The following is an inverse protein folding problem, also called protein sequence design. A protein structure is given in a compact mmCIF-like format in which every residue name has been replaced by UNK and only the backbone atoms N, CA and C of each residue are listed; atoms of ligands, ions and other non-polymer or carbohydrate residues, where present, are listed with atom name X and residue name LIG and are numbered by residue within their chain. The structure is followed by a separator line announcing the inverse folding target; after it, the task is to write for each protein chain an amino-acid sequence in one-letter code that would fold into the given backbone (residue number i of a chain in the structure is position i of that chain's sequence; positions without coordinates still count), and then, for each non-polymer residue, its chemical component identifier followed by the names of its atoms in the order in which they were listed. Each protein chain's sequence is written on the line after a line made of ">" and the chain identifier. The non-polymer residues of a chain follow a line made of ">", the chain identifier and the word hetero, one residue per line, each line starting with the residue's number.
data_IF_537945103993
#
_entry.id   IF_537945103993
#
_cell.length_a   1.000
_cell.length_b   1.000
_cell.length_c   1.000
_cell.angle_alpha   90.00
_cell.angle_beta   90.00
_cell.angle_gamma   90.00
#
_symmetry.space_group_name_H-M   'P 1'
#
loop_
_entity.id
_entity.type
_entity.pdbx_description
1 polymer ?
#
# COMPACT_ATOMS: atom_id res chain seq x y z
N UNK A 1 -48.85 40.43 -35.52
CA UNK A 1 -47.21 40.85 -35.66
C UNK A 1 -46.49 40.04 -35.93
N UNK A 2 -45.20 40.24 -36.64
CA UNK A 2 -43.87 40.26 -37.43
C UNK A 2 -43.55 39.07 -36.46
N UNK A 3 -42.94 37.65 -36.44
CA UNK A 3 -42.35 37.40 -35.49
C UNK A 3 -40.92 37.04 -35.87
N UNK A 4 -40.35 37.92 -35.03
CA UNK A 4 -38.54 38.34 -35.65
C UNK A 4 -37.84 36.68 -34.77
N UNK A 5 -37.83 35.39 -35.89
CA UNK A 5 -37.04 34.73 -35.64
C UNK A 5 -35.57 34.76 -35.68
N UNK A 6 -34.55 35.16 -34.50
CA UNK A 6 -32.89 35.02 -34.85
C UNK A 6 -32.38 33.74 -34.55
N UNK A 7 -31.86 33.47 -35.89
CA UNK A 7 -30.95 32.24 -36.50
C UNK A 7 -29.35 32.56 -36.37
N UNK A 8 -29.01 31.66 -34.98
CA UNK A 8 -27.19 31.80 -34.49
C UNK A 8 -26.41 30.65 -35.29
N UNK A 9 -27.52 30.29 -36.77
CA UNK A 9 -26.04 29.47 -37.25
C UNK A 9 -25.09 29.60 -38.00
N UNK A 10 -24.39 30.57 -37.79
CA UNK A 10 -23.30 30.93 -38.29
C UNK A 10 -22.20 30.84 -37.25
N UNK A 11 -22.84 30.78 -35.96
CA UNK A 11 -21.66 30.54 -34.82
C UNK A 11 -20.80 31.13 -34.46
N UNK A 12 -20.17 33.01 -35.05
CA UNK A 12 -19.67 34.21 -34.89
C UNK A 12 -19.96 35.01 -33.99
N UNK A 13 -19.51 35.19 -32.93
CA UNK A 13 -19.48 36.58 -31.70
C UNK A 13 -18.64 37.32 -32.55
N UNK A 14 -19.72 38.70 -32.95
CA UNK A 14 -19.10 39.67 -33.02
C UNK A 14 -19.37 41.00 -32.35
N UNK A 15 -18.11 40.96 -31.04
CA UNK A 15 -18.04 42.08 -30.16
C UNK A 15 -18.11 43.47 -30.40
N UNK A 16 -17.50 43.99 -31.32
CA UNK A 16 -17.11 45.05 -31.80
C UNK A 16 -18.02 45.90 -32.68
N UNK A 17 -19.30 45.46 -33.33
CA UNK A 17 -20.04 45.71 -33.99
C UNK A 17 -21.23 46.15 -33.32
N UNK A 18 -21.56 47.35 -33.67
CA UNK A 18 -22.98 47.83 -32.95
C UNK A 18 -23.91 46.47 -33.35
N UNK A 19 -25.09 46.60 -32.47
CA UNK A 19 -25.55 45.68 -32.01
C UNK A 19 -26.94 45.55 -33.63
N UNK A 20 -27.45 46.81 -34.48
CA UNK A 20 -28.28 46.73 -35.60
C UNK A 20 -27.23 46.43 -36.75
N UNK A 21 -25.97 46.38 -36.60
CA UNK A 21 -25.14 46.48 -37.81
C UNK A 21 -24.79 44.53 -38.09
N UNK A 22 -25.02 44.00 -36.84
CA UNK A 22 -24.94 42.32 -36.74
C UNK A 22 -25.46 41.91 -37.49
N UNK A 23 -24.89 40.72 -38.08
CA UNK A 23 -25.11 40.17 -39.49
C UNK A 23 -26.21 39.15 -38.94
N UNK A 24 -27.45 39.02 -39.68
CA UNK A 24 -28.05 37.70 -39.26
C UNK A 24 -27.06 36.23 -39.46
N UNK A 25 -27.44 35.33 -38.13
CA UNK A 25 -26.77 34.35 -37.63
C UNK A 25 -25.50 34.73 -37.09
N UNK A 26 -25.18 35.61 -36.59
CA UNK A 26 -23.88 36.10 -35.82
C UNK A 26 -24.66 36.54 -34.28
N UNK A 27 -24.21 37.10 -33.38
CA UNK A 27 -24.52 37.24 -32.00
C UNK A 27 -23.53 38.32 -31.52
N UNK A 28 -23.71 39.19 -30.76
CA UNK A 28 -23.18 40.23 -30.08
C UNK A 28 -21.84 39.64 -28.80
N UNK A 29 -22.65 38.78 -27.83
CA UNK A 29 -22.43 38.41 -26.72
C UNK A 29 -22.97 36.97 -26.48
N UNK A 30 -22.81 35.94 -26.08
CA UNK A 30 -22.72 34.66 -25.14
C UNK A 30 -22.01 34.50 -24.40
N UNK A 31 -22.66 34.17 -23.14
CA UNK A 31 -21.65 33.08 -21.97
C UNK A 31 -22.47 31.96 -21.98
N UNK A 32 -21.60 30.52 -21.85
CA UNK A 32 -22.41 29.28 -21.93
C UNK A 32 -23.08 28.99 -22.56
N UNK A 33 -22.93 29.56 -23.75
CA UNK A 33 -24.05 28.55 -24.85
C UNK A 33 -22.97 27.47 -25.96
N UNK A 34 -24.15 26.82 -26.21
CA UNK A 34 -23.85 25.43 -27.33
C UNK A 34 -24.98 26.19 -28.46
N UNK A 35 -24.18 26.62 -29.59
CA UNK A 35 -25.24 26.18 -31.03
C UNK A 35 -24.65 24.99 -31.86
N UNK A 36 -25.88 23.78 -31.85
CA UNK A 36 -26.02 22.76 -32.40
C UNK A 36 -25.83 22.86 -34.01
N UNK A 37 -24.47 22.17 -34.12
CA UNK A 37 -23.94 22.34 -35.76
C UNK A 37 -24.29 21.11 -36.90
N UNK A 38 -25.20 20.09 -35.96
CA UNK A 38 -25.07 18.49 -36.04
C UNK A 38 -26.11 18.72 -37.01
N UNK A 39 -26.30 17.52 -38.11
CA UNK A 39 -27.77 17.21 -38.83
C UNK A 39 -28.62 17.06 -38.20
N UNK A 40 -29.99 17.81 -38.32
CA UNK A 40 -30.92 17.23 -37.72
C UNK A 40 -32.12 18.54 -37.53
N UNK A 41 -32.96 18.25 -36.82
CA UNK A 41 -34.08 19.49 -36.77
C UNK A 41 -33.67 20.30 -35.68
N UNK A 42 -32.74 20.20 -35.29
CA UNK A 42 -32.12 21.14 -33.82
C UNK A 42 -31.20 21.97 -34.44
N UNK A 43 -30.56 22.03 -35.94
CA UNK A 43 -29.31 22.75 -36.24
C UNK A 43 -30.05 24.44 -36.15
N UNK A 44 -28.71 24.98 -35.42
CA UNK A 44 -29.00 26.50 -35.41
C UNK A 44 -29.59 26.39 -34.35
N UNK A 45 -30.00 25.80 -33.35
CA UNK A 45 -30.91 26.08 -32.03
C UNK A 45 -29.54 26.51 -30.81
N UNK A 46 -29.64 27.34 -30.10
CA UNK A 46 -28.96 28.12 -28.93
C UNK A 46 -29.38 27.24 -27.76
N UNK A 47 -28.67 26.45 -27.07
CA UNK A 47 -29.08 26.05 -25.71
C UNK A 47 -27.87 26.38 -24.98
N UNK A 48 -27.77 26.09 -23.31
CA UNK A 48 -26.76 26.28 -22.42
C UNK A 48 -25.97 25.33 -22.50
N UNK A 49 -24.89 25.72 -22.16
CA UNK A 49 -24.06 24.34 -21.91
C UNK A 49 -24.05 23.27 -20.90
N UNK A 50 -24.42 21.95 -20.92
CA UNK A 50 -24.76 21.44 -19.36
C UNK A 50 -23.16 21.64 -18.63
N UNK A 51 -23.93 21.97 -17.50
CA UNK A 51 -22.84 22.11 -16.34
C UNK A 51 -22.14 20.74 -15.86
N UNK A 52 -21.07 20.61 -15.36
CA UNK A 52 -20.69 19.33 -14.39
C UNK A 52 -21.91 18.60 -13.53
N UNK A 53 -21.97 17.19 -13.85
CA UNK A 53 -23.09 16.77 -12.80
C UNK A 53 -21.90 16.38 -11.75
N UNK A 54 -22.19 16.23 -10.14
CA UNK A 54 -21.55 15.68 -9.20
C UNK A 54 -21.75 13.90 -9.34
N UNK A 55 -20.73 13.06 -9.23
CA UNK A 55 -20.13 11.69 -9.58
C UNK A 55 -19.93 11.46 -8.07
N UNK A 56 -19.60 12.15 -6.97
CA UNK A 56 -19.38 12.03 -5.64
C UNK A 56 -20.69 11.99 -4.78
N UNK A 57 -20.92 10.68 -4.34
CA UNK A 57 -21.44 10.85 -3.05
C UNK A 57 -21.28 11.85 -2.02
N UNK A 58 -22.54 12.63 -1.56
CA UNK A 58 -22.44 14.27 -0.78
C UNK A 58 -21.80 14.26 0.38
N UNK A 59 -21.39 12.54 1.07
CA UNK A 59 -20.88 13.17 2.34
C UNK A 59 -19.54 12.17 2.71
N UNK A 60 -18.90 11.33 1.07
CA UNK A 60 -17.61 10.54 1.97
C UNK A 60 -16.67 11.35 1.80
N UNK A 61 -16.44 12.65 1.03
CA UNK A 61 -15.28 13.68 0.86
C UNK A 61 -15.61 14.57 1.91
N UNK A 62 -14.80 14.59 2.84
CA UNK A 62 -14.47 16.09 3.95
C UNK A 62 -15.00 17.69 2.73
N UNK A 63 -15.95 18.29 3.74
CA UNK A 63 -15.90 19.90 3.21
C UNK A 63 -14.79 20.37 3.01
N UNK A 64 -14.56 21.30 2.30
CA UNK A 64 -12.81 21.74 2.15
C UNK A 64 -11.42 20.62 1.91
N UNK A 65 -12.16 19.70 1.48
CA UNK A 65 -10.74 18.82 0.53
C UNK A 65 -10.38 19.36 -0.40
N UNK A 66 -8.97 19.63 -0.87
CA UNK A 66 -8.28 19.72 -1.82
C UNK A 66 -7.99 18.78 -2.73
N UNK A 67 -8.29 18.42 -4.20
CA UNK A 67 -7.61 17.84 -4.88
C UNK A 67 -5.68 18.01 -5.43
N UNK A 68 -5.12 17.58 -5.03
CA UNK A 68 -3.50 17.87 -4.87
C UNK A 68 -2.91 17.11 -5.91
N UNK A 69 -3.38 16.07 -6.64
CA UNK A 69 -3.18 15.70 -8.45
C UNK A 69 -4.09 14.82 -8.78
N UNK A 70 -3.77 14.68 -10.09
CA UNK A 70 -4.73 14.05 -10.73
C UNK A 70 -4.07 13.02 -11.93
N UNK A 71 -4.52 12.23 -12.13
CA UNK A 71 -4.00 11.49 -13.35
C UNK A 71 -4.72 10.45 -14.39
N UNK A 72 -4.98 10.41 -15.94
CA UNK A 72 -5.72 9.44 -16.39
C UNK A 72 -5.23 8.55 -16.37
N UNK A 73 -5.63 7.25 -16.82
CA UNK A 73 -5.02 5.75 -16.81
C UNK A 73 -6.11 5.70 -18.32
N UNK A 74 -5.46 5.81 -19.78
CA UNK A 74 -5.82 5.77 -20.89
C UNK A 74 -6.26 4.44 -21.25
N UNK A 75 -5.38 3.31 -20.70
CA UNK A 75 -4.95 2.08 -20.87
C UNK A 75 -7.18 1.02 -20.56
N UNK A 76 -6.79 1.48 -19.03
CA UNK A 76 -8.19 1.32 -18.13
C UNK A 76 -9.04 2.00 -18.37
N UNK A 77 -9.23 3.20 -18.93
CA UNK A 77 -10.07 3.86 -19.10
C UNK A 77 -10.78 4.52 -17.61
N UNK A 78 -9.55 5.39 -17.05
CA UNK A 78 -10.41 4.86 -15.78
C UNK A 78 -9.22 6.58 -14.96
N UNK A 79 -10.01 7.51 -13.96
CA UNK A 79 -8.81 8.43 -13.61
C UNK A 79 -8.60 8.36 -11.96
N UNK A 80 -7.39 8.98 -11.34
CA UNK A 80 -7.03 8.87 -10.19
C UNK A 80 -7.18 10.32 -9.56
N UNK A 81 -7.55 10.57 -8.69
CA UNK A 81 -7.64 11.87 -7.61
C UNK A 81 -6.77 11.67 -6.54
N UNK A 82 -6.15 12.21 -6.01
CA UNK A 82 -5.49 12.48 -5.02
C UNK A 82 -6.10 13.67 -3.65
N UNK A 83 -6.87 13.48 -2.98
CA UNK A 83 -7.26 14.21 -2.11
C UNK A 83 -6.87 14.42 -0.26
N UNK A 84 -6.58 15.62 -0.41
CA UNK A 84 -5.79 15.99 0.79
C UNK A 84 -7.01 17.01 1.66
N UNK A 85 -7.10 16.26 3.05
CA UNK A 85 -7.76 16.71 3.56
C UNK A 85 -6.77 16.65 5.27
N UNK A 86 -7.07 18.13 6.16
CA UNK A 86 -6.29 17.82 7.19
C UNK A 86 -6.54 16.74 8.08
N UNK A 87 -7.42 15.80 8.30
CA UNK A 87 -7.92 14.86 9.28
C UNK A 87 -7.84 13.61 8.36
N UNK A 88 -8.19 13.56 6.97
CA UNK A 88 -7.90 12.35 6.20
C UNK A 88 -7.53 12.39 4.66
N UNK A 89 -6.61 11.70 4.39
CA UNK A 89 -6.03 11.55 2.77
C UNK A 89 -6.73 10.25 1.92
N UNK A 90 -6.84 10.85 0.77
CA UNK A 90 -7.41 9.84 0.03
C UNK A 90 -6.96 9.63 -1.53
N UNK A 91 -7.03 8.67 -1.74
CA UNK A 91 -6.63 8.01 -3.29
C UNK A 91 -8.06 7.91 -3.89
N UNK A 92 -8.52 8.08 -4.73
CA UNK A 92 -9.82 8.04 -5.37
C UNK A 92 -9.68 7.18 -7.35
N UNK A 93 -10.55 5.97 -7.65
CA UNK A 93 -10.04 6.32 -9.15
C UNK A 93 -11.62 6.45 -9.23
N UNK A 94 -12.20 6.59 -10.54
CA UNK A 94 -13.20 6.93 -11.21
C UNK A 94 -13.24 5.64 -12.72
N UNK A 95 -14.26 5.20 -12.81
CA UNK A 95 -13.98 4.35 -14.23
C UNK A 95 -15.72 4.19 -14.18
N UNK A 96 -15.92 4.33 -15.13
CA UNK A 96 -17.43 4.07 -16.15
C UNK A 96 -18.79 4.56 -14.89
N UNK A 97 -18.35 5.61 -14.54
CA UNK A 97 -19.65 6.18 -13.77
C UNK A 97 -19.69 6.23 -12.45
N UNK A 98 -18.39 4.95 -11.83
CA UNK A 98 -18.00 4.79 -10.61
C UNK A 98 -17.17 5.04 -9.62
N UNK A 99 -17.18 5.77 -8.60
CA UNK A 99 -16.30 6.29 -7.74
C UNK A 99 -16.16 4.91 -6.86
N UNK A 100 -14.36 4.79 -7.05
CA UNK A 100 -14.24 3.91 -5.98
C UNK A 100 -13.08 3.90 -5.21
N UNK A 101 -12.79 3.64 -3.56
CA UNK A 101 -11.46 4.43 -2.84
C UNK A 101 -10.67 3.63 -3.01
N UNK A 102 -9.49 4.08 -3.52
CA UNK A 102 -8.49 2.78 -3.73
C UNK A 102 -7.91 3.08 -1.92
N UNK A 103 -7.77 4.12 -1.79
CA UNK A 103 -7.14 4.02 -0.75
C UNK A 103 -7.15 4.89 0.42
N UNK A 104 -7.73 4.68 1.54
CA UNK A 104 -7.91 5.84 2.94
C UNK A 104 -6.78 5.85 3.77
N UNK A 105 -6.66 7.37 4.19
CA UNK A 105 -5.46 7.62 5.18
C UNK A 105 -5.89 8.56 5.89
N UNK A 106 -6.26 7.73 7.61
CA UNK A 106 -6.51 8.13 8.70
C UNK A 106 -4.88 8.38 9.67
N UNK A 107 -3.68 8.09 9.19
CA UNK A 107 -2.98 7.79 9.72
C UNK A 107 -1.43 9.15 9.12
N UNK A 108 -1.86 9.33 8.07
CA UNK A 108 -0.96 10.47 7.53
C UNK A 108 0.54 10.03 6.74
N UNK A 109 0.06 8.52 6.21
CA UNK A 109 0.57 7.53 5.82
C UNK A 109 1.18 7.87 4.16
N UNK A 110 0.11 9.03 3.67
CA UNK A 110 0.44 9.81 2.41
C UNK A 110 0.78 10.47 2.14
N UNK A 111 1.23 11.58 3.15
CA UNK A 111 1.72 12.48 3.50
C UNK A 111 1.38 13.92 2.47
N UNK A 112 0.27 13.68 2.44
CA UNK A 112 -0.19 15.06 1.32
C UNK A 112 -0.61 16.11 2.36
N UNK A 113 0.33 17.48 1.94
CA UNK A 113 0.45 18.44 2.59
C UNK A 113 -0.47 19.61 2.47
N UNK A 114 -0.84 18.74 1.58
CA UNK A 114 -1.84 20.01 1.06
C UNK A 114 -1.22 20.91 -0.38
N UNK A 115 0.43 20.53 -0.68
CA UNK A 115 1.18 20.75 -1.83
C UNK A 115 0.58 20.30 -2.79
N UNK A 116 0.84 20.53 -3.96
CA UNK A 116 0.92 19.75 -5.29
C UNK A 116 1.63 18.31 -5.50
N UNK A 117 1.35 17.41 -6.00
CA UNK A 117 2.43 16.25 -6.13
C UNK A 117 2.94 16.79 -7.50
N UNK A 118 4.07 16.53 -7.74
CA UNK A 118 4.71 16.76 -8.72
C UNK A 118 5.30 15.91 -9.65
N UNK A 119 4.93 14.83 -9.73
CA UNK A 119 5.05 13.26 -10.59
C UNK A 119 4.22 12.35 -10.11
N UNK A 120 3.09 11.88 -11.10
CA UNK A 120 2.22 11.09 -11.00
C UNK A 120 2.62 9.70 -12.23
N UNK A 121 2.28 8.62 -12.28
CA UNK A 121 2.80 7.64 -12.98
C UNK A 121 2.12 6.33 -12.86
N UNK A 122 1.46 5.99 -13.98
CA UNK A 122 0.86 4.50 -13.61
C UNK A 122 1.66 3.54 -14.47
N UNK A 123 1.71 2.23 -14.29
CA UNK A 123 2.36 1.28 -14.66
C UNK A 123 1.52 0.00 -14.63
N UNK A 124 1.61 -0.70 -15.27
CA UNK A 124 0.41 -1.35 -15.12
C UNK A 124 -0.53 -1.67 -13.61
N UNK A 125 -0.47 -2.64 -12.67
CA UNK A 125 -1.92 -2.31 -11.74
C UNK A 125 -0.95 -1.19 -10.21
N UNK A 126 0.35 -0.72 -10.59
CA UNK A 126 1.49 0.27 -10.19
C UNK A 126 0.74 1.64 -10.02
N UNK A 127 0.37 2.48 -8.76
CA UNK A 127 -0.01 4.11 -8.88
C UNK A 127 1.63 4.62 -7.92
N UNK A 128 2.42 4.77 -8.77
CA UNK A 128 3.47 6.20 -8.51
C UNK A 128 3.85 7.38 -8.14
N UNK A 129 4.30 7.98 -7.45
CA UNK A 129 4.16 9.20 -7.11
C UNK A 129 5.14 10.18 -6.03
N UNK A 130 5.10 11.30 -6.40
CA UNK A 130 6.22 12.01 -6.15
C UNK A 130 6.04 13.42 -5.80
N UNK A 131 6.50 13.96 -4.59
CA UNK A 131 5.68 15.13 -4.05
C UNK A 131 6.69 16.76 -3.86
N UNK A 132 8.10 15.79 -4.21
CA UNK A 132 9.22 16.49 -4.15
C UNK A 132 9.65 17.00 -2.27
N UNK A 133 8.76 16.56 -1.72
CA UNK A 133 8.84 16.50 0.29
C UNK A 133 9.17 15.11 0.76
N UNK A 134 8.74 14.20 0.51
CA UNK A 134 9.09 13.20 0.82
C UNK A 134 9.57 12.23 -0.28
N UNK A 135 9.93 10.76 0.63
CA UNK A 135 10.60 9.80 -0.66
C UNK A 135 9.30 9.52 -1.71
N UNK A 136 9.79 9.09 -2.76
CA UNK A 136 8.94 8.31 -3.99
C UNK A 136 7.78 7.29 -3.26
N UNK A 137 6.34 7.38 -4.05
CA UNK A 137 5.77 6.46 -3.24
C UNK A 137 5.01 5.18 -4.10
N UNK A 138 4.62 4.53 -4.01
CA UNK A 138 4.13 3.29 -4.92
C UNK A 138 2.96 2.48 -3.87
N UNK A 139 1.75 2.29 -4.43
CA UNK A 139 0.85 1.35 -4.09
C UNK A 139 0.29 0.31 -5.43
N UNK A 140 0.18 -0.53 -4.98
CA UNK A 140 -0.73 -1.75 -6.09
C UNK A 140 -2.62 -1.51 -6.10
N UNK A 141 -2.73 -0.75 -6.86
CA UNK A 141 -4.51 -0.25 -6.99
C UNK A 141 -5.37 -1.30 -6.60
N UNK A 142 -5.19 -2.42 -7.16
CA UNK A 142 -6.06 -3.51 -6.72
C UNK A 142 -6.10 -4.25 -5.02
N UNK A 143 -4.66 -4.40 -4.44
CA UNK A 143 -4.67 -4.82 -3.63
C UNK A 143 -5.03 -3.01 -2.39
N UNK A 144 -4.74 -2.37 -2.71
CA UNK A 144 -5.24 -1.37 -2.45
C UNK A 144 -6.70 -0.96 -1.73
N UNK A 145 -7.68 -1.39 -2.65
CA UNK A 145 -8.95 -1.22 -3.30
C UNK A 145 -9.65 -2.43 -2.22
N UNK A 146 -8.90 -3.60 -1.89
CA UNK A 146 -9.09 -4.92 -1.41
C UNK A 146 -9.28 -4.93 -0.02
N UNK A 147 -8.33 -3.82 0.07
CA UNK A 147 -7.65 -3.13 1.52
C UNK A 147 -8.73 -2.44 2.30
N UNK A 148 -9.22 -1.46 1.18
CA UNK A 148 -10.12 -0.28 1.89
C UNK A 148 -11.68 -0.71 2.09
N UNK A 149 -12.04 -0.07 2.84
CA UNK A 149 -13.84 -0.31 3.27
C UNK A 149 -14.52 0.59 2.48
N UNK A 150 -15.34 0.23 1.84
CA UNK A 150 -16.57 0.79 1.09
C UNK A 150 -16.83 2.03 1.09
N UNK A 151 -17.13 2.51 2.40
CA UNK A 151 -17.43 3.32 3.47
C UNK A 151 -16.39 4.75 3.28
N UNK A 152 -15.42 4.21 2.75
CA UNK A 152 -13.84 5.28 2.76
C UNK A 152 -13.73 6.17 4.63
N UNK A 153 -13.98 5.28 5.44
CA UNK A 153 -13.91 5.87 6.91
C UNK A 153 -13.13 5.53 7.32
N UNK A 154 -12.60 3.78 7.02
CA UNK A 154 -11.62 3.35 7.74
C UNK A 154 -9.98 3.43 7.32
N UNK A 155 -9.09 2.89 7.66
CA UNK A 155 -7.99 3.21 7.29
C UNK A 155 -7.80 1.80 6.61
N UNK A 156 -6.65 2.53 4.84
CA UNK A 156 -6.80 0.62 4.45
C UNK A 156 -5.73 -0.32 5.06
N UNK A 157 -6.24 -1.49 4.85
CA UNK A 157 -5.33 -2.16 5.48
C UNK A 157 -4.73 -3.09 4.31
N UNK A 158 -3.14 -3.96 5.36
CA UNK A 158 -2.47 -4.34 4.28
C UNK A 158 -2.65 -5.76 3.68
N UNK A 159 -3.23 -6.01 2.83
CA UNK A 159 -3.58 -7.70 2.35
C UNK A 159 -2.25 -8.41 1.58
N UNK A 160 -2.20 -9.53 3.02
CA UNK A 160 -1.02 -10.22 2.96
C UNK A 160 -1.60 -11.63 2.32
N UNK A 161 -0.75 -11.92 1.19
CA UNK A 161 -0.98 -13.42 0.39
C UNK A 161 -1.02 -14.36 1.58
N UNK A 162 -2.04 -15.27 1.57
CA UNK A 162 -2.17 -16.61 2.58
C UNK A 162 -2.29 -16.44 3.90
N UNK A 163 -2.91 -14.96 4.40
CA UNK A 163 -3.81 -15.61 5.78
C UNK A 163 -4.60 -15.04 5.88
N UNK A 164 -5.17 -16.10 6.33
CA UNK A 164 -7.13 -15.53 7.06
C UNK A 164 -7.00 -14.83 8.18
N UNK A 165 -7.40 -13.53 7.26
CA UNK A 165 -8.12 -12.63 7.59
C UNK A 165 -9.18 -12.35 8.39
N UNK A 166 -9.01 -12.84 9.34
CA UNK A 166 -10.53 -12.25 10.04
C UNK A 166 -10.09 -11.30 11.16
N UNK A 167 -11.39 -10.13 11.27
CA UNK A 167 -10.94 -9.12 11.34
C UNK A 167 -10.76 -8.13 12.57
N UNK A 168 -10.18 -9.48 13.19
CA UNK A 168 -9.42 -8.91 14.53
C UNK A 168 -7.90 -8.65 14.34
N UNK A 169 -7.34 -9.11 13.15
CA UNK A 169 -6.00 -9.05 12.62
C UNK A 169 -5.91 -7.98 11.66
N UNK A 170 -5.97 -7.13 11.19
CA UNK A 170 -6.02 -6.18 9.64
C UNK A 170 -4.78 -5.51 10.49
N UNK A 171 -3.47 -5.84 10.19
CA UNK A 171 -2.60 -4.27 9.70
C UNK A 171 -2.96 -3.55 8.65
N UNK A 172 -2.90 -2.40 9.00
CA UNK A 172 -3.14 -1.05 8.51
C UNK A 172 -1.88 -0.93 7.71
N UNK A 173 -1.77 -0.02 7.07
CA UNK A 173 -0.89 0.03 6.07
C UNK A 173 0.07 1.42 6.39
N UNK A 174 1.29 0.81 6.38
CA UNK A 174 2.29 2.56 6.72
C UNK A 174 2.89 2.81 6.12
N UNK A 175 4.07 3.61 6.35
CA UNK A 175 4.58 4.32 4.71
C UNK A 175 5.67 3.54 4.73
N UNK A 176 6.28 2.74 5.42
CA UNK A 176 7.14 1.66 4.85
C UNK A 176 6.34 0.47 3.89
N UNK A 177 5.25 0.59 3.67
CA UNK A 177 4.70 -0.36 2.62
C UNK A 177 4.58 0.07 1.89
N UNK A 178 4.41 1.51 1.45
CA UNK A 178 4.42 2.00 0.12
C UNK A 178 5.74 2.57 -0.49
N UNK A 179 6.97 3.18 0.35
CA UNK A 179 8.05 4.01 -0.22
C UNK A 179 8.32 2.76 -1.07
N UNK A 180 9.12 3.18 -2.32
CA UNK A 180 9.97 2.72 -3.42
C UNK A 180 11.46 2.60 -2.94
N UNK A 181 11.89 3.51 -1.97
CA UNK A 181 13.00 2.89 -1.77
C UNK A 181 12.77 2.73 -0.06
N UNK A 182 13.76 1.52 0.08
CA UNK A 182 13.52 1.24 1.84
C UNK A 182 15.07 1.87 2.35
N UNK A 183 14.48 2.82 3.43
CA UNK A 183 15.69 3.27 4.23
C UNK A 183 16.10 2.14 5.20
N UNK A 184 17.52 2.33 5.33
CA UNK A 184 18.71 1.91 5.93
C UNK A 184 17.90 1.04 7.30
N UNK A 185 17.67 0.17 7.92
CA UNK A 185 17.52 -0.35 9.50
C UNK A 185 18.20 0.84 9.92
N UNK A 186 17.37 1.46 11.38
CA UNK A 186 18.02 2.27 12.18
C UNK A 186 18.91 1.69 13.06
N UNK A 187 18.79 0.53 13.44
CA UNK A 187 19.22 -0.56 14.11
C UNK A 187 20.00 -1.63 13.77
N UNK A 188 20.74 -2.12 14.43
CA UNK A 188 21.86 -3.47 14.07
C UNK A 188 21.00 -4.44 13.96
N UNK A 189 20.96 -5.65 13.17
CA UNK A 189 20.42 -6.55 13.26
C UNK A 189 20.73 -7.24 14.68
N UNK A 190 19.80 -7.49 15.67
CA UNK A 190 20.47 -8.26 16.54
C UNK A 190 19.56 -9.64 15.99
N UNK A 191 20.80 -10.70 15.97
CA UNK A 191 20.42 -12.14 15.79
C UNK A 191 20.40 -13.01 17.14
N UNK A 192 19.04 -12.95 17.88
CA UNK A 192 19.20 -13.70 19.35
C UNK A 192 19.02 -15.28 18.86
N UNK A 193 19.96 -15.68 18.68
CA UNK A 193 19.87 -17.31 18.37
C UNK A 193 18.82 -18.20 19.36
N UNK A 194 17.77 -17.95 19.30
CA UNK A 194 16.58 -19.14 19.87
C UNK A 194 16.83 -20.12 19.53
N UNK A 195 17.35 -20.82 20.61
CA UNK A 195 18.18 -22.02 20.68
C UNK A 195 16.31 -23.03 20.86
N UNK A 196 15.94 -23.54 20.48
CA UNK A 196 14.71 -24.41 20.97
C UNK A 196 15.37 -25.49 21.61
N UNK A 197 15.81 -25.56 22.67
CA UNK A 197 15.24 -27.25 22.57
C UNK A 197 14.24 -28.35 22.06
N UNK A 198 14.67 -28.96 21.36
CA UNK A 198 14.12 -29.99 20.58
C UNK A 198 13.79 -30.91 21.45
N UNK A 199 14.89 -31.40 22.49
CA UNK A 199 14.34 -32.51 23.67
C UNK A 199 15.30 -32.44 24.43
N UNK A 200 14.67 -33.01 25.58
CA UNK A 200 15.82 -33.21 26.82
C UNK A 200 16.03 -34.83 26.85
N UNK A 201 17.15 -35.68 26.62
CA UNK A 201 17.60 -36.38 26.69
C UNK A 201 18.40 -36.80 28.04
N UNK A 202 18.42 -37.75 28.78
CA UNK A 202 19.35 -37.73 29.83
C UNK A 202 20.49 -38.92 29.21
N UNK A 203 21.75 -38.19 29.04
CA UNK A 203 23.07 -38.74 28.97
C UNK A 203 23.75 -39.18 29.94
N UNK A 204 24.27 -40.38 30.05
CA UNK A 204 25.11 -40.81 30.60
C UNK A 204 26.63 -40.75 29.97
N UNK A 205 27.55 -40.27 30.62
CA UNK A 205 29.06 -40.25 30.04
C UNK A 205 30.19 -41.15 30.92
N UNK A 206 30.90 -41.86 30.17
CA UNK A 206 31.50 -42.95 30.80
C UNK A 206 32.48 -42.45 30.49
N UNK A 207 33.14 -42.06 32.07
CA UNK A 207 34.83 -41.86 31.86
C UNK A 207 35.34 -43.16 32.44
N UNK A 208 36.63 -43.65 31.36
CA UNK A 208 37.33 -44.72 31.89
C UNK A 208 37.95 -44.60 32.95
N UNK A 209 37.30 -45.17 34.14
CA UNK A 209 37.75 -45.25 35.74
C UNK A 209 39.08 -45.21 36.08
N UNK A 210 39.89 -45.42 35.10
CA UNK A 210 41.05 -45.40 35.42
C UNK A 210 42.26 -44.54 35.30
N UNK A 211 41.52 -42.68 35.40
CA UNK A 211 42.51 -41.89 35.27
C UNK A 211 41.81 -41.18 36.38
N UNK A 212 41.84 -40.84 37.48
CA UNK A 212 41.14 -40.03 38.97
C UNK A 212 42.25 -38.42 38.35
N UNK A 213 41.26 -37.78 38.20
CA UNK A 213 41.62 -36.59 38.02
C UNK A 213 42.03 -35.47 37.22
N UNK A 214 41.86 -36.07 35.82
CA UNK A 214 42.13 -35.18 34.49
C UNK A 214 40.90 -34.62 33.81
N UNK A 215 40.56 -33.88 34.02
CA UNK A 215 40.02 -33.01 32.69
C UNK A 215 39.68 -33.44 31.76
N UNK A 216 38.90 -33.58 30.49
CA UNK A 216 39.03 -33.94 29.17
C UNK A 216 40.28 -32.96 28.35
N UNK A 217 41.26 -33.21 27.91
CA UNK A 217 41.88 -31.97 27.31
C UNK A 217 41.25 -32.04 25.86
N UNK A 218 41.39 -30.71 25.15
CA UNK A 218 41.27 -30.37 23.93
C UNK A 218 41.37 -31.43 22.95
N UNK A 219 40.46 -32.48 22.37
CA UNK A 219 40.77 -33.41 21.41
C UNK A 219 40.49 -34.78 21.78
N UNK A 220 40.11 -34.94 22.82
CA UNK A 220 39.84 -36.44 23.52
C UNK A 220 38.33 -36.44 22.56
N UNK A 221 38.50 -37.59 22.82
CA UNK A 221 36.78 -38.12 22.02
C UNK A 221 36.60 -39.24 22.86
N UNK A 222 35.20 -38.76 23.82
CA UNK A 222 34.08 -39.90 24.69
C UNK A 222 32.63 -40.22 23.88
N UNK A 223 33.13 -40.89 24.15
CA UNK A 223 31.01 -41.54 23.74
C UNK A 223 30.08 -41.08 24.61
N UNK A 224 29.34 -40.57 24.26
CA UNK A 224 28.01 -39.97 24.81
C UNK A 224 26.71 -41.37 24.40
N UNK A 225 26.28 -42.23 25.56
CA UNK A 225 25.33 -42.26 24.61
C UNK A 225 23.62 -42.23 25.41
N UNK A 226 22.84 -41.76 24.59
CA UNK A 226 21.73 -41.23 24.81
C UNK A 226 20.06 -42.18 25.58
N UNK A 227 20.18 -42.27 26.80
CA UNK A 227 19.32 -42.88 27.04
C UNK A 227 17.20 -42.70 26.50
N UNK A 228 16.84 -43.73 25.84
CA UNK A 228 15.27 -43.10 25.37
C UNK A 228 14.98 -42.34 24.47
N UNK A 229 15.94 -42.61 23.23
CA UNK A 229 15.59 -41.80 22.27
C UNK A 229 15.26 -42.98 21.56
N UNK A 230 14.20 -42.86 20.59
CA UNK A 230 13.36 -43.61 19.83
C UNK A 230 14.08 -43.90 18.38
N UNK A 231 14.59 -45.04 18.27
CA UNK A 231 15.06 -45.22 16.52
C UNK A 231 15.02 -44.46 15.19
N UNK A 232 13.68 -44.18 15.62
CA UNK A 232 12.98 -43.45 13.84
C UNK A 232 13.07 -42.20 14.11
N UNK A 233 13.67 -41.05 15.50
CA UNK A 233 13.53 -40.08 15.61
C UNK A 233 15.16 -39.60 15.39
N UNK A 234 15.24 -39.04 14.05
CA UNK A 234 16.47 -38.83 14.01
C UNK A 234 16.97 -37.17 14.39
N UNK A 235 17.10 -36.62 15.94
CA UNK A 235 17.04 -34.85 16.39
C UNK A 235 18.28 -34.71 15.96
N UNK A 236 19.13 -35.51 15.80
CA UNK A 236 20.53 -34.76 15.73
C UNK A 236 21.06 -35.00 14.36
N UNK A 237 21.54 -34.01 13.83
CA UNK A 237 22.85 -33.93 12.50
C UNK A 237 23.83 -33.89 12.92
N UNK A 238 24.69 -34.49 11.92
CA UNK A 238 26.29 -34.34 11.68
C UNK A 238 26.48 -33.05 12.16
N UNK A 239 27.30 -32.36 13.01
CA UNK A 239 27.31 -30.69 12.75
C UNK A 239 26.68 -30.04 13.94
N UNK A 240 26.00 -30.58 14.26
CA UNK A 240 24.69 -29.84 15.56
C UNK A 240 25.90 -29.85 16.67
N UNK A 241 25.44 -28.60 17.72
CA UNK A 241 26.10 -28.34 18.61
C UNK A 241 25.30 -28.50 19.99
N UNK A 242 25.71 -29.96 20.76
CA UNK A 242 24.88 -30.44 22.35
C UNK A 242 25.64 -29.52 23.36
N UNK A 243 24.70 -29.08 24.03
CA UNK A 243 24.87 -28.75 25.22
C UNK A 243 24.91 -29.55 26.32
N UNK A 244 25.81 -29.90 27.04
CA UNK A 244 25.74 -30.82 28.37
C UNK A 244 25.88 -29.62 29.41
N UNK A 245 24.62 -30.18 30.52
CA UNK A 245 24.34 -29.57 31.36
C UNK A 245 24.13 -30.25 32.89
N UNK A 246 24.44 -30.16 34.10
CA UNK A 246 23.80 -31.02 35.15
C UNK A 246 23.03 -30.51 35.77
N UNK A 247 21.82 -31.80 35.58
CA UNK A 247 20.42 -31.83 35.91
C UNK A 247 19.84 -31.10 36.76
N UNK A 248 20.78 -31.22 37.73
CA UNK A 248 20.86 -30.99 39.37
C UNK A 248 20.66 -29.41 39.99
N UNK A 249 21.48 -28.47 38.32
CA UNK A 249 21.72 -27.59 38.71
C UNK A 249 21.27 -26.31 37.40
N UNK A 250 20.10 -26.34 37.17
CA UNK A 250 19.29 -25.83 35.75
C UNK A 250 19.49 -23.81 35.86
N UNK A 251 19.73 -23.52 37.00
CA UNK A 251 19.60 -22.24 37.10
C UNK A 251 20.75 -21.39 36.97
N UNK A 252 22.02 -22.22 37.36
CA UNK A 252 23.27 -21.47 36.86
C UNK A 252 23.98 -22.34 36.32
N UNK A 253 24.01 -21.35 34.48
CA UNK A 253 25.07 -21.60 33.81
C UNK A 253 26.47 -22.43 34.35
N UNK A 254 26.59 -23.40 34.56
CA UNK A 254 27.83 -23.44 34.62
C UNK A 254 28.61 -23.61 33.57
N UNK A 255 30.09 -23.50 33.28
CA UNK A 255 30.79 -23.07 32.16
C UNK A 255 30.56 -24.22 31.40
N UNK A 256 30.00 -23.76 30.32
CA UNK A 256 29.48 -24.59 28.92
C UNK A 256 30.15 -25.45 28.34
N UNK A 257 30.12 -26.56 28.26
CA UNK A 257 30.69 -27.77 27.56
C UNK A 257 30.10 -27.79 26.32
N UNK A 258 30.62 -27.09 25.38
CA UNK A 258 30.12 -27.41 23.42
C UNK A 258 31.04 -28.75 23.24
N UNK A 259 30.22 -29.77 23.08
CA UNK A 259 30.53 -30.51 22.00
C UNK A 259 30.07 -30.96 20.89
N UNK A 260 30.93 -30.89 19.50
CA UNK A 260 29.99 -30.80 18.21
C UNK A 260 30.35 -32.71 18.18
N UNK A 261 29.03 -33.05 17.60
CA UNK A 261 28.49 -34.18 17.45
C UNK A 261 29.04 -34.63 15.95
N UNK A 262 30.19 -35.58 16.35
CA UNK A 262 30.75 -36.24 14.85
C UNK A 262 30.59 -37.83 15.15
N UNK A 263 29.21 -37.90 13.84
CA UNK A 263 28.76 -39.04 13.51
C UNK A 263 29.87 -39.87 12.66
#
# INVERSE_FOLDING_TARGET
>A
MPEIKHVFNQGKMNKDLDERIVENGQYRDAMNIQVSTSEGSDVGTVQNILGNTNVFPTNQIAPNSTCVATIADEKNNCFYWFVYHTTKNIILKYQAGQVVFVFVDTMNVLNFNGNLITGINVIDDFLLWTDNSSEPKKIHIQRCIDGTDISGFYHTNLIVPKRNITNSNCIKVREEHITVIKKSPKSKLILDPIFQEKTTATATFDFDEDNDDELMENGETGEITFNNISPNDSFYSVGDIVLLYDASNKNELPDLFQVRIKI
#
